data_IF_600146711550
#
_entry.id   IF_600146711550
#
_cell.length_a   1.000
_cell.length_b   1.000
_cell.length_c   1.000
_cell.angle_alpha   90.00
_cell.angle_beta   90.00
_cell.angle_gamma   90.00
#
_symmetry.space_group_name_H-M   'P 1'
#
loop_
_entity.id
_entity.type
_entity.pdbx_description
1 polymer ?
#
# COMPACT_ATOMS: atom_id res chain seq x y z
N UNK A 1 31.89 13.78 -27.70
CA UNK A 1 31.29 12.75 -27.60
C UNK A 1 30.94 12.09 -26.25
N UNK A 2 31.35 12.91 -25.43
CA UNK A 2 31.46 12.55 -23.53
C UNK A 2 30.51 13.13 -22.63
N UNK A 3 28.99 12.99 -23.27
CA UNK A 3 28.21 13.56 -22.95
C UNK A 3 27.31 11.93 -21.98
N UNK A 4 27.70 11.13 -23.13
CA UNK A 4 26.98 9.91 -22.69
C UNK A 4 27.43 9.12 -21.74
N UNK A 5 28.81 9.31 -21.29
CA UNK A 5 29.48 8.66 -20.47
C UNK A 5 29.35 8.95 -19.05
N UNK A 6 29.29 10.23 -18.82
CA UNK A 6 28.76 10.71 -17.23
C UNK A 6 27.49 10.48 -17.00
N UNK A 7 26.63 10.72 -17.98
CA UNK A 7 24.97 10.14 -17.51
C UNK A 7 25.17 8.62 -17.36
N UNK A 8 25.69 7.97 -18.11
CA UNK A 8 25.70 5.84 -17.67
C UNK A 8 26.43 5.93 -16.10
N UNK A 9 27.72 6.92 -15.75
CA UNK A 9 28.55 6.58 -14.89
C UNK A 9 27.27 7.22 -13.78
N UNK A 10 26.73 8.24 -13.39
CA UNK A 10 25.51 8.90 -12.83
C UNK A 10 24.84 7.92 -12.62
N UNK A 11 24.20 6.80 -13.28
CA UNK A 11 22.71 6.40 -13.35
C UNK A 11 23.25 5.03 -12.62
N UNK A 12 25.29 4.49 -13.07
CA UNK A 12 25.67 3.33 -12.06
C UNK A 12 25.72 3.85 -10.74
N UNK A 13 25.73 4.51 -10.37
CA UNK A 13 26.39 5.55 -8.70
C UNK A 13 25.34 5.31 -7.98
N UNK A 14 23.72 6.02 -8.71
CA UNK A 14 22.81 5.45 -8.42
C UNK A 14 22.26 3.96 -8.16
N UNK A 15 22.46 3.45 -8.89
CA UNK A 15 22.14 1.80 -8.97
C UNK A 15 22.83 1.01 -7.93
N UNK A 16 24.41 1.53 -7.55
CA UNK A 16 25.13 1.00 -6.36
C UNK A 16 24.54 1.61 -5.20
N UNK A 17 24.59 2.59 -4.68
CA UNK A 17 24.00 3.36 -3.72
C UNK A 17 22.46 2.52 -3.75
N UNK A 18 21.51 2.49 -3.91
CA UNK A 18 20.40 1.83 -4.23
C UNK A 18 20.64 0.21 -3.83
N UNK A 19 21.67 -0.11 -3.89
CA UNK A 19 21.77 -1.51 -3.67
C UNK A 19 22.28 -1.91 -2.60
N UNK A 20 23.60 -1.05 -2.03
CA UNK A 20 23.88 -0.49 -0.77
C UNK A 20 22.59 -0.46 0.38
N UNK A 21 21.80 0.53 0.28
CA UNK A 21 20.80 0.73 1.25
C UNK A 21 20.03 -0.58 1.46
N UNK A 22 19.23 -0.71 0.30
CA UNK A 22 18.07 -1.80 0.35
C UNK A 22 18.35 -3.44 0.62
N UNK A 23 19.88 -3.77 -0.40
CA UNK A 23 20.18 -5.02 0.21
C UNK A 23 20.81 -5.79 1.95
N UNK A 24 20.89 -4.74 2.60
CA UNK A 24 21.11 -5.50 3.97
C UNK A 24 19.83 -5.50 4.77
N UNK A 25 18.22 -4.53 4.09
CA UNK A 25 16.90 -4.67 4.53
C UNK A 25 16.36 -5.75 3.90
N UNK A 26 17.11 -6.62 2.28
CA UNK A 26 16.32 -7.18 1.74
C UNK A 26 17.12 -8.78 2.13
N UNK A 27 18.14 -8.51 2.83
CA UNK A 27 18.93 -9.58 3.06
C UNK A 27 18.32 -10.31 4.59
N UNK A 28 17.90 -9.63 5.27
CA UNK A 28 17.43 -9.83 6.71
C UNK A 28 15.84 -10.51 6.48
N UNK A 29 14.92 -9.75 5.56
CA UNK A 29 13.48 -10.23 5.18
C UNK A 29 13.76 -11.62 4.61
N UNK A 30 14.66 -11.52 3.87
CA UNK A 30 15.05 -12.89 3.36
C UNK A 30 14.94 -14.37 3.95
N UNK A 31 16.04 -13.34 5.16
CA UNK A 31 16.69 -15.29 6.23
C UNK A 31 15.11 -15.17 7.28
N UNK A 32 14.50 -13.56 7.55
CA UNK A 32 13.21 -13.82 7.96
C UNK A 32 11.78 -14.89 7.20
N UNK A 33 11.92 -14.73 6.29
CA UNK A 33 11.18 -15.83 5.44
C UNK A 33 11.83 -16.98 5.34
N UNK A 34 13.00 -17.17 5.20
CA UNK A 34 13.50 -18.57 4.96
C UNK A 34 13.53 -19.23 6.73
N UNK A 35 13.43 -18.71 7.72
CA UNK A 35 13.10 -18.87 9.09
C UNK A 35 11.51 -19.41 9.80
N UNK A 36 10.67 -18.95 8.80
CA UNK A 36 9.38 -18.70 8.54
C UNK A 36 8.91 -19.88 8.08
N UNK A 37 9.78 -21.00 7.10
CA UNK A 37 9.27 -21.81 6.71
C UNK A 37 9.93 -23.22 7.81
N UNK A 38 10.25 -22.97 8.81
CA UNK A 38 10.24 -23.72 10.11
C UNK A 38 8.90 -23.77 10.38
N UNK A 39 7.93 -24.91 10.47
CA UNK A 39 6.94 -24.78 11.10
C UNK A 39 6.57 -24.02 12.53
N UNK A 40 7.84 -24.75 13.13
CA UNK A 40 7.74 -24.22 14.86
C UNK A 40 7.82 -23.10 14.42
N UNK A 41 9.04 -22.19 14.06
CA UNK A 41 8.99 -20.95 13.92
C UNK A 41 7.74 -20.19 13.70
N UNK A 42 7.38 -20.51 12.32
CA UNK A 42 6.13 -19.56 11.84
C UNK A 42 5.01 -19.82 12.88
N UNK A 43 4.46 -20.74 13.66
CA UNK A 43 3.40 -20.98 14.78
C UNK A 43 3.86 -20.19 16.00
N UNK A 44 5.33 -20.18 15.94
CA UNK A 44 5.28 -19.38 17.55
C UNK A 44 5.59 -17.99 17.01
N UNK A 45 6.21 -17.37 15.86
CA UNK A 45 6.04 -15.97 15.22
C UNK A 45 4.81 -15.47 15.22
N UNK A 46 3.43 -16.54 14.47
CA UNK A 46 1.94 -15.86 13.57
C UNK A 46 1.24 -16.05 15.02
N UNK A 47 1.36 -16.71 16.45
CA UNK A 47 1.16 -16.81 17.66
C UNK A 47 1.22 -15.53 18.02
N UNK A 48 2.93 -14.70 18.01
CA UNK A 48 2.87 -13.55 18.85
C UNK A 48 2.45 -12.25 18.21
N UNK A 49 2.40 -12.65 16.78
CA UNK A 49 1.90 -11.49 15.98
C UNK A 49 0.37 -11.50 16.04
N UNK A 50 -0.63 -12.52 16.24
CA UNK A 50 -1.74 -12.51 16.45
C UNK A 50 -2.35 -12.21 18.16
N UNK A 51 -0.91 -12.50 19.07
CA UNK A 51 -1.18 -11.74 20.05
C UNK A 51 -0.73 -10.11 20.75
N UNK A 52 0.03 -9.57 19.13
CA UNK A 52 0.22 -8.21 18.79
C UNK A 52 -0.68 -8.15 18.39
N UNK A 53 -1.99 -8.26 18.16
CA UNK A 53 -3.27 -7.63 17.34
C UNK A 53 -4.28 -6.83 18.42
N UNK A 54 -3.90 -5.80 19.01
CA UNK A 54 -4.17 -5.50 20.14
C UNK A 54 -5.65 -4.73 19.93
N UNK A 55 -6.08 -4.79 18.89
CA UNK A 55 -7.07 -4.18 18.53
C UNK A 55 -8.28 -4.91 17.58
N UNK A 56 -9.54 -5.32 17.55
CA UNK A 56 -10.59 -5.82 17.10
C UNK A 56 -10.65 -5.33 15.79
N UNK A 57 -10.64 -3.86 15.78
CA UNK A 57 -10.62 -3.47 14.51
C UNK A 57 -9.45 -3.36 13.58
N UNK A 58 -8.09 -3.91 13.86
CA UNK A 58 -7.26 -4.55 12.89
C UNK A 58 -7.36 -5.47 12.09
N UNK A 59 -7.75 -5.93 10.68
CA UNK A 59 -7.90 -6.61 10.29
C UNK A 59 -6.60 -8.00 10.28
N UNK A 60 -6.87 -9.84 10.53
CA UNK A 60 -5.83 -10.65 10.80
C UNK A 60 -4.79 -10.43 9.83
N UNK A 61 -3.70 -10.47 9.84
CA UNK A 61 -2.87 -10.39 8.97
C UNK A 61 -2.69 -11.98 8.29
N UNK A 62 -3.48 -11.83 6.90
CA UNK A 62 -3.49 -13.02 6.22
C UNK A 62 -2.03 -13.88 5.71
N UNK A 63 -1.96 -14.78 6.03
CA UNK A 63 -0.48 -15.69 5.31
C UNK A 63 -1.39 -16.61 4.07
N UNK A 64 -0.34 -16.35 3.43
CA UNK A 64 -0.28 -17.18 2.23
C UNK A 64 -0.52 -18.92 2.38
N UNK A 65 -1.26 -20.08 2.33
CA UNK A 65 -1.53 -20.97 2.60
C UNK A 65 -0.35 -22.06 2.18
N UNK A 66 1.08 -21.42 1.17
CA UNK A 66 2.24 -21.92 0.46
C UNK A 66 2.68 -22.53 1.97
N UNK A 67 2.91 -24.05 1.75
CA UNK A 67 3.84 -24.31 2.89
C UNK A 67 5.47 -23.80 2.80
N UNK A 68 5.56 -22.92 1.92
CA UNK A 68 6.70 -22.21 1.69
C UNK A 68 6.87 -20.64 1.66
N UNK A 69 7.26 -20.10 2.62
CA UNK A 69 6.94 -18.75 2.63
C UNK A 69 8.73 -18.16 2.07
N UNK A 70 9.86 -18.38 1.92
CA UNK A 70 10.62 -18.75 1.04
C UNK A 70 11.18 -19.08 -0.20
N UNK A 71 10.52 -18.54 -1.10
CA UNK A 71 10.03 -18.58 -2.50
C UNK A 71 10.42 -17.23 -3.59
N UNK A 72 10.75 -17.79 -4.34
CA UNK A 72 11.44 -16.65 -5.20
C UNK A 72 10.27 -15.88 -5.92
N UNK A 73 9.00 -16.12 -5.32
CA UNK A 73 7.90 -14.81 -5.43
C UNK A 73 7.89 -14.02 -4.46
N UNK A 74 8.41 -15.39 -3.25
CA UNK A 74 8.10 -13.37 -2.17
C UNK A 74 9.13 -12.65 -2.17
N UNK A 75 10.43 -13.56 -2.26
CA UNK A 75 11.64 -12.60 -2.45
C UNK A 75 11.82 -11.23 -3.56
N UNK A 76 10.93 -11.76 -4.72
CA UNK A 76 10.60 -10.60 -5.97
C UNK A 76 9.54 -9.63 -4.84
N UNK A 77 8.77 -10.12 -4.43
CA UNK A 77 7.54 -9.43 -3.68
C UNK A 77 8.14 -8.37 -3.00
N UNK A 78 8.67 -8.76 -1.93
CA UNK A 78 9.78 -7.94 -0.57
C UNK A 78 10.60 -6.96 -1.54
N UNK A 79 11.77 -7.67 -2.44
CA UNK A 79 12.41 -6.60 -3.14
C UNK A 79 11.40 -5.05 -3.59
N UNK A 80 10.53 -5.89 -4.57
CA UNK A 80 9.49 -5.08 -5.12
C UNK A 80 8.78 -3.95 -4.12
N UNK A 81 7.90 -4.43 -2.86
CA UNK A 81 7.29 -3.51 -2.09
C UNK A 81 8.91 -2.46 -1.35
N UNK A 82 10.09 -3.19 -1.23
CA UNK A 82 11.39 -2.47 -0.23
C UNK A 82 11.79 -0.86 -1.64
N UNK A 83 11.29 -1.56 -2.78
CA UNK A 83 12.07 -0.78 -3.70
C UNK A 83 11.39 0.48 -3.89
N UNK A 84 10.04 0.10 -4.28
CA UNK A 84 8.55 0.97 -4.19
C UNK A 84 8.67 2.20 -3.31
N UNK A 85 8.54 1.37 -1.63
CA UNK A 85 8.75 2.60 -0.49
C UNK A 85 10.16 3.46 -0.46
N UNK A 86 10.66 2.77 -0.79
CA UNK A 86 12.60 3.31 -1.08
C UNK A 86 12.40 5.14 -2.43
N UNK A 87 11.75 4.25 -3.00
CA UNK A 87 11.41 5.55 -4.29
C UNK A 87 10.25 6.52 -4.02
N UNK A 88 9.32 6.40 -3.26
CA UNK A 88 8.14 7.04 -3.31
C UNK A 88 8.67 8.14 -3.24
N UNK A 89 7.40 9.25 -3.47
CA UNK A 89 7.14 10.71 -3.58
C UNK A 89 6.62 10.93 -2.32
N UNK A 90 5.48 10.16 -1.76
CA UNK A 90 4.92 10.26 -0.48
C UNK A 90 5.32 10.29 1.11
N UNK A 91 5.73 11.46 1.38
CA UNK A 91 6.07 11.73 2.69
C UNK A 91 5.48 12.00 3.81
N UNK A 92 5.62 11.90 5.28
CA UNK A 92 4.45 12.71 6.71
C UNK A 92 5.27 14.07 6.30
N UNK A 93 4.27 15.14 6.45
CA UNK A 93 4.88 16.29 6.27
C UNK A 93 4.72 17.20 4.66
N UNK A 94 5.48 16.25 3.64
CA UNK A 94 5.32 16.89 2.49
C UNK A 94 4.10 17.25 1.60
N UNK A 95 4.27 17.23 0.55
CA UNK A 95 3.34 18.00 -0.23
C UNK A 95 2.59 16.28 -1.14
N UNK A 96 1.13 15.71 -0.90
CA UNK A 96 0.62 14.67 -1.15
C UNK A 96 1.06 14.36 -2.83
N UNK A 97 1.93 13.40 -3.42
CA UNK A 97 1.63 12.80 -4.68
C UNK A 97 0.33 13.31 -5.49
N UNK A 98 -0.06 14.29 -6.88
CA UNK A 98 -1.00 14.56 -7.29
C UNK A 98 -1.44 13.14 -8.75
N UNK A 99 -1.38 12.07 -8.51
CA UNK A 99 -1.41 11.01 -9.71
C UNK A 99 -2.73 10.83 -10.18
N UNK A 100 -2.75 10.18 -11.28
CA UNK A 100 -3.80 9.73 -11.95
C UNK A 100 -4.70 8.96 -11.38
N UNK A 101 -6.01 8.94 -12.19
CA UNK A 101 -6.50 7.28 -10.94
C UNK A 101 -7.88 7.85 -11.94
N UNK A 102 -8.78 6.51 -12.05
CA UNK A 102 -10.27 6.84 -12.75
C UNK A 102 -11.14 6.49 -11.48
N UNK A 103 -11.80 6.94 -11.81
CA UNK A 103 -13.37 6.45 -10.98
C UNK A 103 -14.01 5.10 -11.70
N UNK A 104 -14.49 4.30 -10.69
CA UNK A 104 -14.92 3.22 -10.88
C UNK A 104 -16.50 3.15 -11.36
N UNK A 105 -17.29 4.05 -11.24
CA UNK A 105 -18.43 4.15 -11.45
C UNK A 105 -18.51 5.03 -12.81
N UNK A 106 -17.73 6.14 -12.60
CA UNK A 106 -18.31 6.90 -13.73
C UNK A 106 -17.53 7.13 -14.92
N UNK A 107 -16.29 5.82 -14.61
CA UNK A 107 -15.30 5.82 -15.75
C UNK A 107 -14.41 6.94 -16.41
N UNK A 108 -14.19 7.88 -15.39
CA UNK A 108 -13.67 9.55 -15.84
C UNK A 108 -11.93 9.16 -14.90
N UNK A 109 -11.33 9.70 -15.96
CA UNK A 109 -10.11 10.50 -15.44
C UNK A 109 -10.38 11.16 -14.19
N UNK A 110 -9.80 11.20 -13.44
CA UNK A 110 -9.17 12.18 -12.10
C UNK A 110 -8.09 12.31 -11.39
N UNK A 111 -7.77 12.90 -10.67
CA UNK A 111 -6.66 12.93 -10.22
C UNK A 111 -7.03 13.43 -8.21
N UNK A 112 -5.72 12.21 -7.70
CA UNK A 112 -6.42 11.90 -6.01
C UNK A 112 -6.50 13.43 -5.48
N UNK A 113 -5.88 14.66 -5.63
CA UNK A 113 -6.49 15.40 -4.94
C UNK A 113 -7.76 16.07 -5.28
N UNK A 114 -7.72 15.92 -6.44
CA UNK A 114 -9.75 16.15 -6.96
C UNK A 114 -10.59 15.54 -6.27
N UNK A 115 -10.66 14.21 -5.56
CA UNK A 115 -10.99 13.62 -4.74
C UNK A 115 -11.47 14.29 -3.00
N UNK A 116 -10.71 15.27 -3.14
CA UNK A 116 -10.41 15.95 -1.58
C UNK A 116 -11.68 17.10 -1.60
N UNK A 117 -12.23 17.07 -0.03
CA UNK A 117 -13.35 18.07 -0.18
C UNK A 117 -13.16 19.52 0.19
N UNK A 118 -12.85 20.13 0.24
CA UNK A 118 -12.40 21.23 1.03
C UNK A 118 -11.24 20.84 2.02
N UNK A 119 -11.16 21.51 3.06
CA UNK A 119 -10.34 21.61 4.23
C UNK A 119 -10.73 19.85 4.89
N UNK A 120 -11.49 18.82 4.43
CA UNK A 120 -11.72 17.57 4.86
C UNK A 120 -10.20 16.53 4.70
N UNK A 121 -10.15 15.52 5.98
CA UNK A 121 -8.93 14.80 5.97
C UNK A 121 -9.74 13.64 4.75
N UNK A 122 -8.68 13.28 3.59
CA UNK A 122 -8.98 12.12 2.68
C UNK A 122 -7.94 11.26 3.44
N UNK A 123 -9.13 10.12 3.96
CA UNK A 123 -8.16 8.92 4.03
C UNK A 123 -7.96 8.25 2.83
N UNK A 124 -7.00 7.94 2.19
CA UNK A 124 -6.38 7.16 1.17
C UNK A 124 -6.33 5.93 1.62
N UNK A 125 -7.08 4.60 1.36
CA UNK A 125 -6.94 3.76 1.66
C UNK A 125 -6.55 2.79 0.46
N UNK A 126 -5.56 2.65 0.48
CA UNK A 126 -5.35 1.29 -0.63
C UNK A 126 -6.19 -0.13 -0.24
N UNK A 127 -7.32 -0.14 -0.11
CA UNK A 127 -8.35 -0.99 0.50
C UNK A 127 -9.73 -0.29 0.87
N UNK A 128 -10.11 -1.05 1.79
CA UNK A 128 -11.88 -0.24 2.17
C UNK A 128 -11.91 0.23 3.10
N UNK A 129 -13.11 1.56 2.78
CA UNK A 129 -13.46 2.48 3.74
C UNK A 129 -12.92 3.88 3.39
N UNK A 130 -13.23 4.74 3.38
CA UNK A 130 -12.97 6.22 2.45
C UNK A 130 -12.92 6.18 1.66
N UNK A 131 -11.65 7.27 0.08
CA UNK A 131 -10.98 6.84 -0.71
C UNK A 131 -10.47 5.56 -1.04
N UNK A 132 -10.70 4.72 -1.84
CA UNK A 132 -10.19 3.41 -2.24
C UNK A 132 -9.76 3.45 -3.45
N UNK A 133 -8.25 3.57 -3.12
CA UNK A 133 -7.57 3.56 -4.15
C UNK A 133 -6.93 1.72 -4.78
N UNK A 134 -7.88 1.69 -5.58
CA UNK A 134 -7.48 -0.17 -6.25
C UNK A 134 -6.47 -0.29 -7.08
N UNK A 135 -5.35 -1.05 -6.48
CA UNK A 135 -4.07 -1.12 -7.21
C UNK A 135 -4.31 -2.07 -7.78
N UNK A 136 -2.81 -2.54 -8.43
CA UNK A 136 -2.05 -4.03 -8.84
C UNK A 136 -2.81 -5.25 -7.61
N UNK A 137 -2.73 -6.65 -8.14
CA UNK A 137 -2.71 -7.59 -7.10
C UNK A 137 -1.72 -8.46 -6.76
N UNK A 138 -2.03 -7.94 -5.30
CA UNK A 138 -0.92 -8.68 -4.36
C UNK A 138 -0.43 -10.46 -4.89
N UNK A 139 -1.55 -11.22 -4.76
CA UNK A 139 -1.46 -12.53 -5.37
C UNK A 139 -2.60 -12.25 -6.13
N UNK A 140 -2.21 -12.26 -7.29
CA UNK A 140 -3.19 -12.82 -8.93
C UNK A 140 -2.89 -14.28 -8.87
N UNK A 141 -4.44 -14.64 -9.40
CA UNK A 141 -4.22 -16.28 -9.60
C UNK A 141 -4.00 -17.18 -10.57
N UNK A 142 -2.88 -16.30 -11.82
CA UNK A 142 -2.16 -16.27 -12.86
C UNK A 142 -0.89 -16.59 -12.56
N UNK A 143 -0.31 -16.18 -11.02
CA UNK A 143 1.22 -16.06 -10.42
C UNK A 143 0.91 -16.65 -9.07
N UNK A 144 1.36 -15.57 -8.15
CA UNK A 144 1.20 -16.23 -6.74
C UNK A 144 -0.10 -16.46 -5.67
N UNK A 145 -0.56 -17.49 -5.76
CA UNK A 145 -1.89 -17.95 -5.80
C UNK A 145 -2.16 -17.55 -3.77
N UNK A 146 -3.34 -17.09 -3.46
CA UNK A 146 -3.69 -17.14 -2.00
C UNK A 146 -5.15 -17.61 -1.97
N UNK A 147 -5.08 -19.21 -1.41
CA UNK A 147 -6.34 -20.05 -1.18
C UNK A 147 -7.39 -19.53 -0.23
N UNK A 148 -6.55 -18.49 0.70
CA UNK A 148 -7.91 -17.33 1.46
C UNK A 148 -8.26 -16.25 1.13
N UNK A 149 -8.00 -15.76 -0.76
CA UNK A 149 -8.49 -14.67 -0.93
C UNK A 149 -10.25 -14.75 -1.45
N UNK A 150 -10.97 -14.13 -0.90
CA UNK A 150 -12.30 -14.29 -1.52
C UNK A 150 -13.05 -14.60 -3.15
N UNK A 151 -11.95 -14.10 -4.04
CA UNK A 151 -11.76 -13.49 -5.00
C UNK A 151 -10.19 -14.06 -5.71
N UNK A 152 -11.04 -14.88 -6.61
CA UNK A 152 -9.35 -15.14 -7.75
C UNK A 152 -9.24 -14.81 -9.04
N UNK A 153 -8.74 -13.35 -8.81
CA UNK A 153 -8.53 -12.22 -9.61
C UNK A 153 -6.88 -12.75 -10.52
N UNK A 154 -6.74 -12.46 -11.79
CA UNK A 154 -5.68 -12.99 -12.41
C UNK A 154 -4.70 -11.46 -13.06
N UNK A 155 -3.95 -11.35 -13.17
CA UNK A 155 -3.10 -10.03 -12.91
C UNK A 155 -3.61 -9.10 -14.26
N UNK A 156 -3.90 -8.14 -13.96
CA UNK A 156 -4.68 -7.13 -14.98
C UNK A 156 -3.67 -6.86 -16.08
N UNK A 157 -4.25 -6.97 -17.38
CA UNK A 157 -3.73 -6.70 -18.72
C UNK A 157 -3.67 -5.35 -19.31
N UNK A 158 -5.11 -4.71 -18.85
CA UNK A 158 -5.75 -3.59 -19.20
C UNK A 158 -6.33 -3.23 -17.82
N UNK A 159 -6.81 -1.55 -18.24
CA UNK A 159 -7.69 -1.05 -17.26
C UNK A 159 -8.65 -1.41 -17.11
N UNK A 160 -9.38 -2.19 -18.12
CA UNK A 160 -10.61 -2.51 -17.84
C UNK A 160 -10.52 -3.74 -17.24
N UNK A 161 -9.88 -4.84 -16.83
CA UNK A 161 -9.61 -5.95 -15.93
C UNK A 161 -9.72 -5.16 -14.36
N UNK A 162 -9.04 -4.34 -14.24
CA UNK A 162 -8.46 -3.66 -12.99
C UNK A 162 -9.87 -2.71 -12.92
N UNK A 163 -10.58 -2.11 -13.55
CA UNK A 163 -11.75 -2.02 -13.24
C UNK A 163 -13.02 -2.73 -13.17
N UNK A 164 -13.11 -4.17 -13.47
CA UNK A 164 -13.88 -5.23 -13.10
C UNK A 164 -13.69 -6.14 -11.67
N UNK A 165 -12.39 -5.54 -11.10
CA UNK A 165 -11.68 -6.53 -9.97
C UNK A 165 -12.15 -5.25 -9.56
N UNK A 166 -12.17 -4.42 -9.40
CA UNK A 166 -12.28 -2.95 -8.48
C UNK A 166 -13.87 -2.33 -8.25
N UNK A 167 -14.74 -3.13 -9.42
CA UNK A 167 -16.17 -3.12 -8.88
C UNK A 167 -16.78 -4.45 -8.31
N UNK A 168 -15.70 -5.19 -7.58
CA UNK A 168 -16.23 -6.37 -6.67
C UNK A 168 -16.24 -5.84 -5.21
N UNK A 169 -15.29 -4.66 -5.27
CA UNK A 169 -15.19 -4.07 -4.06
C UNK A 169 -16.36 -3.23 -3.53
N UNK A 170 -17.32 -2.48 -4.67
CA UNK A 170 -18.23 -2.37 -4.66
C UNK A 170 -19.36 -2.95 -4.09
N UNK A 171 -19.60 -4.26 -4.62
CA UNK A 171 -20.69 -5.14 -4.40
C UNK A 171 -20.45 -5.50 -2.39
N UNK A 172 -19.40 -5.46 -2.24
CA UNK A 172 -19.45 -5.70 -0.69
C UNK A 172 -19.62 -4.20 0.20
N UNK A 173 -19.02 -2.87 -0.24
CA UNK A 173 -19.31 -1.66 0.22
C UNK A 173 -19.97 -0.84 -0.71
N UNK A 174 -20.71 -0.76 -0.99
CA UNK A 174 -21.79 0.36 -2.00
C UNK A 174 -21.38 1.77 -2.02
N UNK A 175 -21.75 1.76 -0.46
CA UNK A 175 -21.20 3.69 -0.14
C UNK A 175 -19.53 3.78 -0.39
N UNK A 176 -18.79 3.09 -0.66
CA UNK A 176 -17.53 3.54 -0.73
C UNK A 176 -17.26 4.27 -1.91
N UNK A 177 -16.14 5.33 -1.89
CA UNK A 177 -15.41 5.75 -3.35
C UNK A 177 -14.38 5.14 -3.94
N UNK A 178 -14.58 4.27 -4.73
CA UNK A 178 -13.31 3.54 -5.66
C UNK A 178 -13.13 3.77 -6.41
N UNK A 179 -11.66 4.63 -6.79
CA UNK A 179 -10.84 4.57 -7.78
C UNK A 179 -9.87 3.63 -7.89
N UNK A 180 -9.66 3.31 -9.51
CA UNK A 180 -8.25 2.76 -9.91
C UNK A 180 -6.96 3.64 -10.03
N UNK A 181 -5.94 2.93 -9.88
CA UNK A 181 -4.88 3.58 -10.38
C UNK A 181 -4.33 2.96 -12.12
N UNK A 182 -3.99 3.85 -12.31
CA UNK A 182 -3.51 3.98 -14.26
C UNK A 182 -2.69 2.38 -13.99
N UNK A 183 -2.74 1.67 -15.09
CA UNK A 183 -1.58 1.01 -15.70
C UNK A 183 -0.08 1.01 -15.40
N UNK A 184 0.48 1.77 -15.37
CA UNK A 184 1.67 2.35 -15.45
C UNK A 184 2.28 2.21 -13.74
N UNK A 185 0.95 2.26 -13.03
CA UNK A 185 0.84 1.45 -11.41
C UNK A 185 1.55 3.13 -11.15
N UNK A 186 1.33 4.45 -11.61
CA UNK A 186 1.47 5.49 -10.79
C UNK A 186 1.81 5.95 -9.10
N UNK A 187 0.30 5.53 -8.74
CA UNK A 187 -0.17 5.91 -7.34
C UNK A 187 0.62 5.11 -6.33
N UNK A 188 0.60 4.02 -7.27
CA UNK A 188 1.05 3.08 -6.39
C UNK A 188 2.59 3.02 -5.83
N UNK A 189 3.30 3.73 -6.81
CA UNK A 189 4.54 4.08 -7.06
C UNK A 189 4.96 5.06 -6.33
N UNK A 190 4.30 6.56 -6.30
CA UNK A 190 4.11 7.65 -5.64
C UNK A 190 3.98 7.57 -3.95
N UNK A 191 2.85 6.10 -3.67
CA UNK A 191 2.66 6.42 -2.28
C UNK A 191 3.34 4.79 -1.72
N UNK A 192 4.16 4.23 -2.43
CA UNK A 192 4.54 2.37 -2.27
C UNK A 192 3.56 1.94 -1.39
N UNK A 193 2.35 2.05 -2.32
CA UNK A 193 1.36 1.05 -1.62
C UNK A 193 1.13 0.03 -1.65
N UNK A 194 2.03 -0.96 -1.88
CA UNK A 194 2.32 -2.44 -2.34
C UNK A 194 1.77 -3.07 -1.24
N UNK A 195 0.87 -4.20 -1.84
CA UNK A 195 0.25 -4.93 -0.95
C UNK A 195 -1.25 -4.02 -0.86
N UNK A 196 -1.02 -3.44 0.66
CA UNK A 196 -1.92 -2.37 0.85
C UNK A 196 -1.17 -1.28 1.76
N UNK A 197 -2.15 -0.38 2.03
CA UNK A 197 -1.48 1.41 2.86
C UNK A 197 -2.50 2.18 2.80
N UNK A 198 -2.51 2.37 4.16
CA UNK A 198 -3.04 4.01 4.44
C UNK A 198 -2.48 5.53 4.80
N UNK A 199 -2.98 6.49 3.90
CA UNK A 199 -2.70 7.79 4.22
C UNK A 199 -3.81 8.91 4.60
N UNK A 200 -3.59 9.84 5.42
CA UNK A 200 -4.66 10.92 5.21
C UNK A 200 -3.63 11.91 4.73
N UNK A 201 -4.88 12.61 3.84
CA UNK A 201 -4.18 13.71 2.97
C UNK A 201 -4.92 14.69 3.42
N UNK A 202 -4.46 15.62 3.74
CA UNK A 202 -5.52 17.55 4.18
C UNK A 202 -4.40 18.36 3.71
N UNK A 203 -5.17 19.84 3.47
CA UNK A 203 -4.29 20.72 2.43
C UNK A 203 -3.43 20.29 1.61
N UNK A 204 -3.68 19.35 0.47
CA UNK A 204 -2.44 18.95 -0.42
C UNK A 204 -1.64 18.19 0.19
N UNK A 205 -0.86 17.80 2.43
CA UNK A 205 -0.33 17.43 1.85
C UNK A 205 -0.26 15.72 3.27
N UNK A 206 0.77 15.32 3.23
CA UNK A 206 0.20 13.65 3.41
C UNK A 206 0.63 13.86 5.34
N UNK A 207 -0.79 14.08 5.95
CA UNK A 207 -0.80 14.62 7.58
C UNK A 207 -0.59 12.95 8.44
N UNK A 208 -0.66 11.54 7.72
CA UNK A 208 -0.71 10.38 8.02
C UNK A 208 0.61 9.71 6.80
N UNK A 209 1.25 8.26 7.56
CA UNK A 209 1.94 7.82 6.63
C UNK A 209 1.73 6.12 6.94
N UNK A 210 0.75 5.74 6.92
CA UNK A 210 1.06 3.66 7.52
C UNK A 210 2.39 3.73 7.26
N UNK A 211 2.62 2.51 8.66
CA UNK A 211 3.52 0.48 7.57
C UNK A 211 3.40 0.65 7.15
N UNK A 212 4.55 -0.58 6.17
CA UNK A 212 4.62 -1.16 4.85
C UNK A 212 3.59 -2.21 5.33
N UNK A 213 2.82 -2.88 4.66
CA UNK A 213 2.48 -4.15 4.62
C UNK A 213 1.32 -4.38 5.21
N UNK A 214 0.74 -5.69 5.65
CA UNK A 214 -0.25 -6.49 6.51
C UNK A 214 0.12 -5.74 8.18
N UNK A 215 1.43 -6.17 8.02
CA UNK A 215 1.62 -5.71 9.57
C UNK A 215 1.47 -4.36 9.78
N UNK A 216 1.75 -3.47 8.51
CA UNK A 216 1.61 -2.43 8.99
C UNK A 216 0.41 -1.29 8.58
N UNK A 217 -0.32 -2.10 7.93
CA UNK A 217 -2.19 -1.85 8.16
C UNK A 217 -2.30 -1.33 9.32
N UNK A 218 -2.23 -0.82 10.00
CA UNK A 218 -3.00 -0.63 11.62
C UNK A 218 -4.67 0.85 11.37
N UNK A 219 -5.81 0.02 11.43
CA UNK A 219 -6.86 0.90 11.68
C UNK A 219 -6.86 0.97 12.57
N UNK A 220 -6.28 0.82 13.80
CA UNK A 220 -6.21 1.50 15.25
C UNK A 220 -5.50 2.73 15.13
N UNK A 221 -4.82 2.57 14.59
CA UNK A 221 -3.49 3.83 14.77
C UNK A 221 -4.31 5.25 13.75
N UNK A 222 -4.73 4.61 12.70
CA UNK A 222 -5.93 5.54 11.82
C UNK A 222 -6.79 5.70 12.35
N UNK A 223 -7.67 5.36 13.26
CA UNK A 223 -9.20 5.58 14.48
C UNK A 223 -8.53 6.74 15.09
N UNK A 224 -7.68 6.51 16.09
CA UNK A 224 -6.53 7.35 16.57
C UNK A 224 -6.11 8.87 16.56
N UNK A 225 -5.53 9.02 14.79
CA UNK A 225 -5.54 10.03 14.57
C UNK A 225 -7.06 11.18 14.29
N UNK A 226 -7.58 10.23 13.69
CA UNK A 226 -9.30 11.02 13.47
C UNK A 226 -9.64 11.12 14.38
N UNK A 227 -9.77 10.48 15.64
CA UNK A 227 -10.44 10.66 16.94
C UNK A 227 -9.27 12.52 17.80
N UNK A 228 -7.97 12.61 17.61
CA UNK A 228 -7.26 13.09 17.93
C UNK A 228 -7.52 14.76 16.93
N UNK A 229 -7.66 14.27 15.18
CA UNK A 229 -8.23 15.78 15.02
C UNK A 229 -9.41 16.22 15.52
N UNK A 230 -10.27 15.19 15.64
CA UNK A 230 -11.73 16.13 16.31
C UNK A 230 -12.10 16.50 17.23
N UNK A 231 -10.80 15.69 17.91
CA UNK A 231 -10.92 16.74 19.58
C UNK A 231 -10.71 17.86 19.41
N UNK A 232 -9.21 18.10 18.49
CA UNK A 232 -8.73 19.35 18.32
C UNK A 232 -9.48 20.50 17.51
N UNK A 233 -10.27 20.05 16.36
CA UNK A 233 -11.07 21.10 15.61
C UNK A 233 -12.75 20.97 16.09
N UNK A 234 -13.18 19.95 17.59
CA UNK A 234 -14.55 20.30 18.24
C UNK A 234 -14.03 21.31 19.13
N UNK A 235 -13.10 21.71 19.85
CA UNK A 235 -12.73 22.95 20.56
C UNK A 235 -12.94 24.05 19.99
N UNK A 236 -11.83 24.04 18.63
CA UNK A 236 -12.51 25.74 18.14
C UNK A 236 -13.81 26.71 17.68
N UNK A 237 -14.73 25.70 18.46
CA UNK A 237 -16.35 26.07 18.25
C UNK A 237 -16.78 26.45 19.26
N UNK A 238 -16.30 26.55 20.27
CA UNK A 238 -16.20 27.53 21.95
C UNK A 238 -15.55 28.32 22.58
N UNK A 239 -15.75 29.63 21.19
CA UNK A 239 -15.38 30.71 21.60
C UNK A 239 -15.74 31.76 21.03
N UNK A 240 -16.79 32.20 20.79
CA UNK A 240 -18.13 33.08 20.48
C UNK A 240 -19.08 33.51 21.64
#
# INVERSE_FOLDING_TARGET
MDDSGGVQMARALKHAALCLMLLPRFLLAAVMLWLLDFLCIRRKVLLKMGERQDSPDDPPVCVSDSNKMFTWESLRAVWHGQKLDFLKSAHLGEAAPNTEVVLVQERRQVRILDCTKGKRPLVLNFGSYFLVVYIEEAHPSDGWVSSDAPYQIPKHRCLEDRLRAAQLMLTEVPESKVVVDNMDNSSNAAYGAYFERLYIVMDERVVYQGGRGPEGYRISELKNWLEQYRKENGQVKVQT
#
